data_IF_452791692033
#
_entry.id   IF_452791692033
#
_cell.length_a   1.000
_cell.length_b   1.000
_cell.length_c   1.000
_cell.angle_alpha   90.00
_cell.angle_beta   90.00
_cell.angle_gamma   90.00
#
_symmetry.space_group_name_H-M   'P 1'
#
loop_
_entity.id
_entity.type
_entity.pdbx_description
1 polymer ?
#
# COMPACT_ATOMS: atom_id res chain seq x y z
N UNK A 1 -12.45 17.45 -18.15
CA UNK A 1 -12.81 17.35 -16.07
C UNK A 1 -11.32 16.49 -15.50
N UNK A 2 -10.88 17.30 -14.70
CA UNK A 2 -9.78 16.88 -14.11
C UNK A 2 -9.77 15.84 -13.09
N UNK A 3 -10.17 14.66 -13.15
CA UNK A 3 -10.21 13.77 -12.17
C UNK A 3 -8.61 13.67 -11.73
N UNK A 4 -8.42 14.74 -10.29
CA UNK A 4 -7.95 14.54 -9.60
C UNK A 4 -7.50 13.62 -9.00
N UNK A 5 -7.42 12.41 -9.56
CA UNK A 5 -7.24 10.93 -8.84
C UNK A 5 -6.11 11.12 -7.78
N UNK A 6 -6.57 11.14 -6.39
CA UNK A 6 -5.57 11.43 -5.20
C UNK A 6 -4.68 10.38 -4.96
N UNK A 7 -3.58 10.07 -5.53
CA UNK A 7 -2.62 9.25 -5.62
C UNK A 7 -1.81 9.37 -4.12
N UNK A 8 -2.49 7.98 -3.32
CA UNK A 8 -1.61 7.80 -1.87
C UNK A 8 0.17 8.07 -2.48
N UNK A 9 0.34 8.92 -1.15
CA UNK A 9 2.06 8.66 -0.87
C UNK A 9 2.02 7.64 -0.54
N UNK A 10 3.75 7.37 -0.72
CA UNK A 10 4.38 6.08 0.31
C UNK A 10 4.01 5.93 1.56
N UNK A 11 4.10 6.97 2.44
CA UNK A 11 3.84 7.00 3.61
C UNK A 11 2.51 6.89 3.86
N UNK A 12 1.51 7.20 3.38
CA UNK A 12 0.41 7.16 3.55
C UNK A 12 -0.13 5.23 3.28
N UNK A 13 0.75 4.84 2.29
CA UNK A 13 0.37 3.38 1.51
C UNK A 13 1.03 2.46 2.83
N UNK A 14 1.82 3.65 3.50
CA UNK A 14 2.48 2.10 4.69
C UNK A 14 1.96 2.07 5.98
N UNK A 15 1.09 3.16 6.34
CA UNK A 15 0.62 3.78 7.54
C UNK A 15 -0.62 2.98 7.18
N UNK A 16 -1.35 2.57 6.37
CA UNK A 16 -2.58 2.07 5.97
C UNK A 16 -2.39 0.46 5.77
N UNK A 17 -1.25 -0.03 5.27
CA UNK A 17 -0.45 -1.63 5.67
C UNK A 17 -0.35 -1.56 6.81
N UNK A 18 0.15 -0.77 7.71
CA UNK A 18 0.35 -1.00 8.86
C UNK A 18 -1.34 -1.45 10.17
N UNK A 19 -2.34 -0.42 9.79
CA UNK A 19 -3.39 -0.37 10.13
C UNK A 19 -4.67 -1.60 9.62
N UNK A 20 -3.72 -1.76 8.37
CA UNK A 20 -4.56 -3.68 8.22
C UNK A 20 -3.91 -4.40 8.58
N UNK A 21 -2.98 -4.41 9.25
CA UNK A 21 -2.12 -5.09 10.44
C UNK A 21 -1.43 -5.74 9.65
N UNK A 22 -0.54 -5.53 9.02
CA UNK A 22 0.80 -5.55 8.52
C UNK A 22 2.03 -5.29 9.31
N UNK A 23 2.89 -5.66 10.14
CA UNK A 23 3.71 -5.38 10.93
C UNK A 23 5.18 -4.61 10.02
N UNK A 24 5.22 -3.46 11.13
CA UNK A 24 6.34 -2.81 10.43
C UNK A 24 7.74 -3.73 9.97
N UNK A 25 8.09 -4.67 10.83
CA UNK A 25 8.97 -5.23 10.79
C UNK A 25 9.03 -5.69 9.17
N UNK A 26 7.84 -6.86 8.94
CA UNK A 26 7.48 -7.46 7.96
C UNK A 26 7.51 -6.02 6.55
N UNK A 27 7.32 -4.91 6.40
CA UNK A 27 7.13 -3.50 5.50
C UNK A 27 8.46 -3.71 5.16
N UNK A 28 9.25 -3.44 6.36
CA UNK A 28 11.06 -3.23 6.24
C UNK A 28 11.27 -4.33 5.48
N UNK A 29 11.30 -5.37 5.51
CA UNK A 29 11.66 -6.69 5.15
C UNK A 29 11.69 -6.56 3.49
N UNK A 30 10.46 -6.55 3.58
CA UNK A 30 9.89 -6.40 2.10
C UNK A 30 10.34 -5.38 1.34
N UNK A 31 10.51 -4.08 1.56
CA UNK A 31 11.57 -2.93 1.03
C UNK A 31 12.81 -2.78 1.17
N UNK A 32 13.20 -3.81 1.88
CA UNK A 32 14.87 -3.66 1.64
C UNK A 32 15.29 -4.72 0.75
N UNK A 33 14.16 -5.35 0.29
CA UNK A 33 14.56 -6.35 -0.70
C UNK A 33 13.84 -6.12 -1.96
N UNK A 34 12.68 -5.47 -2.34
CA UNK A 34 11.83 -4.89 -3.80
C UNK A 34 12.28 -3.28 -4.02
N UNK A 35 12.51 -2.46 -2.90
CA UNK A 35 12.43 -1.50 -2.62
C UNK A 35 11.11 -0.43 -2.38
N UNK A 36 11.60 0.67 -1.63
CA UNK A 36 10.83 1.55 -1.19
C UNK A 36 9.57 2.36 -1.93
N UNK A 37 8.83 1.73 -2.80
CA UNK A 37 7.93 1.80 -4.00
C UNK A 37 6.46 1.56 -4.07
N UNK A 38 6.05 2.25 -4.75
CA UNK A 38 4.35 1.84 -5.04
C UNK A 38 3.86 0.23 -5.40
N UNK A 39 4.70 -0.20 -6.30
CA UNK A 39 4.53 -1.27 -6.74
C UNK A 39 4.65 -2.60 -5.46
N UNK A 40 5.53 -2.55 -4.79
CA UNK A 40 6.19 -2.99 -3.22
C UNK A 40 4.59 -3.17 -2.27
N UNK A 41 4.10 -1.43 -2.13
CA UNK A 41 3.33 -1.45 -1.54
C UNK A 41 1.57 -2.46 -2.13
N UNK A 42 1.46 -1.94 -3.32
CA UNK A 42 0.10 -2.76 -3.76
C UNK A 42 0.40 -4.37 -3.97
N UNK A 43 1.73 -4.86 -4.18
CA UNK A 43 2.42 -6.46 -3.80
C UNK A 43 1.58 -6.99 -2.01
N UNK A 44 2.47 -5.78 -1.22
CA UNK A 44 2.03 -6.36 0.40
C UNK A 44 0.31 -6.45 0.61
N UNK A 45 -0.43 -5.34 -0.45
CA UNK A 45 -1.54 -5.23 0.07
C UNK A 45 -2.52 -6.11 -0.97
N UNK A 46 -2.27 -6.63 -1.83
CA UNK A 46 -2.56 -7.84 -2.51
C UNK A 46 -2.42 -9.04 -1.51
N UNK A 47 -1.38 -9.33 -0.89
CA UNK A 47 -1.23 -10.13 -0.21
C UNK A 47 -2.11 -10.56 1.46
N UNK A 48 -2.44 -8.92 1.63
CA UNK A 48 -3.34 -8.80 3.21
C UNK A 48 -4.70 -8.93 2.99
N UNK A 49 -5.09 -8.43 1.63
CA UNK A 49 -6.31 -8.12 1.49
C UNK A 49 -7.08 -8.49 0.29
N UNK A 50 -6.14 -8.89 -0.95
CA UNK A 50 -6.68 -9.38 -2.32
C UNK A 50 -6.80 -8.12 -3.57
N UNK A 51 -6.25 -6.49 -2.89
CA UNK A 51 -6.63 -5.72 -3.74
C UNK A 51 -5.35 -5.33 -4.06
N UNK A 52 -5.58 -4.91 -5.77
CA UNK A 52 -4.67 -4.62 -6.35
C UNK A 52 -4.37 -3.25 -6.47
N UNK A 53 -5.35 -2.11 -6.12
CA UNK A 53 -4.63 -1.04 -5.49
C UNK A 53 -5.51 -0.29 -4.03
N UNK A 54 -4.73 0.64 -3.77
CA UNK A 54 -5.02 1.38 -2.31
C UNK A 54 -6.50 1.88 -2.82
N UNK A 55 -7.23 2.42 -3.91
CA UNK A 55 -8.10 3.09 -4.21
C UNK A 55 -9.31 2.16 -4.25
N UNK A 56 -8.90 0.38 -4.33
CA UNK A 56 -9.79 -0.12 -3.74
C UNK A 56 -10.34 -0.23 -2.50
N UNK A 57 -9.63 0.70 -1.39
CA UNK A 57 -9.99 0.41 -0.18
C UNK A 57 -11.31 1.74 0.23
N UNK A 58 -11.39 2.32 -0.40
CA UNK A 58 -12.48 3.60 -0.59
C UNK A 58 -13.80 2.98 -1.03
N UNK A 59 -13.98 1.69 -1.10
CA UNK A 59 -15.30 0.96 -1.53
C UNK A 59 -16.64 0.67 -0.63
N UNK A 60 -15.94 1.60 1.02
CA UNK A 60 -17.21 0.99 1.64
C UNK A 60 -18.33 2.35 2.09
#
# INVERSE_FOLDING_TARGET
MNTTTATLTLSEMWETLEDLGVSEQALQLITDINGYNAETMCDVLFWQTGYRSFEQLEEE
#
